data_IF_328615312678
#
_entry.id   IF_328615312678
#
_cell.length_a   1.000
_cell.length_b   1.000
_cell.length_c   1.000
_cell.angle_alpha   90.00
_cell.angle_beta   90.00
_cell.angle_gamma   90.00
#
_symmetry.space_group_name_H-M   'P 1'
#
loop_
_entity.id
_entity.type
_entity.pdbx_description
1 polymer ?
#
# COMPACT_ATOMS: atom_id res chain seq x y z
N UNK A 1 20.70 -48.13 -44.39
CA UNK A 1 19.35 -47.57 -43.56
C UNK A 1 17.47 -48.26 -43.99
N UNK A 2 17.17 -48.36 -43.18
CA UNK A 2 15.70 -48.67 -43.46
C UNK A 2 14.65 -47.57 -43.54
N UNK A 3 14.01 -47.26 -44.33
CA UNK A 3 13.14 -45.81 -44.99
C UNK A 3 12.47 -45.31 -43.39
N UNK A 4 12.08 -46.24 -42.81
CA UNK A 4 11.78 -45.87 -41.16
C UNK A 4 13.08 -44.95 -40.34
N UNK A 5 13.72 -46.01 -39.96
CA UNK A 5 15.13 -45.29 -38.72
C UNK A 5 15.16 -43.73 -40.32
N UNK A 6 15.35 -43.33 -41.29
CA UNK A 6 15.08 -41.92 -41.74
C UNK A 6 14.66 -40.96 -41.33
N UNK A 7 13.32 -41.22 -40.89
CA UNK A 7 11.95 -40.89 -40.35
C UNK A 7 12.14 -40.68 -38.94
N UNK A 8 12.65 -41.42 -38.55
CA UNK A 8 12.92 -41.16 -36.59
C UNK A 8 14.11 -40.61 -36.44
N UNK A 9 15.30 -40.23 -37.19
CA UNK A 9 16.31 -39.48 -37.04
C UNK A 9 15.51 -38.03 -37.73
N UNK A 10 14.95 -37.97 -38.41
CA UNK A 10 14.60 -36.39 -39.09
C UNK A 10 13.84 -36.21 -37.93
N UNK A 11 12.64 -36.60 -37.53
CA UNK A 11 11.86 -36.19 -35.97
C UNK A 11 12.66 -35.88 -35.05
N UNK A 12 14.03 -36.36 -34.41
CA UNK A 12 14.59 -36.46 -33.03
C UNK A 12 15.54 -35.34 -33.69
N UNK A 13 16.25 -35.15 -35.00
CA UNK A 13 16.67 -33.80 -35.82
C UNK A 13 15.59 -32.64 -35.29
N UNK A 14 14.74 -32.46 -35.95
CA UNK A 14 13.83 -31.50 -35.49
C UNK A 14 13.17 -31.31 -34.00
N UNK A 15 12.93 -31.83 -33.30
CA UNK A 15 12.83 -32.44 -31.91
C UNK A 15 14.27 -31.49 -31.12
N UNK A 16 15.30 -31.64 -31.35
CA UNK A 16 16.53 -30.79 -30.88
C UNK A 16 16.32 -29.63 -31.20
N UNK A 17 16.03 -29.79 -32.42
CA UNK A 17 16.01 -28.08 -32.67
C UNK A 17 15.38 -26.58 -31.95
N UNK A 18 13.31 -27.86 -31.91
CA UNK A 18 12.58 -26.91 -31.27
C UNK A 18 13.24 -27.30 -29.74
N UNK A 19 13.64 -27.84 -29.31
CA UNK A 19 14.52 -28.07 -27.70
C UNK A 19 15.33 -26.84 -27.58
N UNK A 20 16.39 -26.96 -28.34
CA UNK A 20 17.56 -26.04 -28.47
C UNK A 20 16.90 -24.10 -29.15
N UNK A 21 15.86 -23.90 -29.63
CA UNK A 21 14.99 -22.87 -30.03
C UNK A 21 14.60 -22.36 -28.67
N UNK A 22 13.78 -23.19 -28.01
CA UNK A 22 12.92 -23.26 -26.60
C UNK A 22 14.08 -22.77 -25.62
N UNK A 23 15.23 -23.49 -25.81
CA UNK A 23 15.92 -23.16 -24.24
C UNK A 23 16.82 -21.72 -24.60
N UNK A 24 17.00 -21.75 -25.89
CA UNK A 24 18.04 -20.77 -26.29
C UNK A 24 17.19 -18.86 -26.34
N UNK A 25 15.86 -19.24 -26.41
CA UNK A 25 14.55 -18.36 -25.99
C UNK A 25 14.67 -17.85 -25.13
N UNK A 26 14.17 -19.12 -23.94
CA UNK A 26 14.31 -18.70 -22.50
C UNK A 26 15.74 -18.30 -21.96
N UNK A 27 16.74 -18.42 -22.18
CA UNK A 27 17.91 -17.80 -21.68
C UNK A 27 17.78 -16.15 -22.13
N UNK A 28 17.49 -16.16 -23.20
CA UNK A 28 17.29 -14.75 -23.49
C UNK A 28 15.93 -13.99 -23.20
N UNK A 29 15.31 -14.63 -22.32
CA UNK A 29 13.80 -14.09 -21.73
C UNK A 29 14.41 -14.10 -20.44
N UNK A 30 15.09 -15.04 -19.53
CA UNK A 30 15.60 -14.92 -18.36
C UNK A 30 16.79 -13.49 -17.83
N UNK A 31 17.92 -13.97 -19.07
CA UNK A 31 18.73 -12.02 -19.02
C UNK A 31 17.89 -10.81 -19.14
N UNK A 32 16.92 -11.22 -20.24
CA UNK A 32 16.25 -9.36 -20.27
C UNK A 32 15.42 -9.27 -18.46
N UNK A 33 14.47 -10.49 -18.41
CA UNK A 33 13.98 -10.04 -17.03
C UNK A 33 14.95 -9.97 -15.72
N UNK A 34 15.95 -10.20 -15.70
CA UNK A 34 16.95 -10.59 -14.62
C UNK A 34 17.39 -9.01 -14.78
N UNK A 35 17.60 -8.64 -15.87
CA UNK A 35 17.94 -7.15 -15.82
C UNK A 35 17.01 -5.84 -15.62
N UNK A 36 15.74 -6.08 -15.68
CA UNK A 36 14.25 -5.22 -15.48
C UNK A 36 14.79 -5.26 -13.50
N UNK A 37 14.51 -6.60 -13.48
CA UNK A 37 14.03 -7.19 -12.34
C UNK A 37 15.61 -6.45 -10.98
N UNK A 38 17.00 -6.24 -11.67
CA UNK A 38 18.00 -5.23 -11.07
C UNK A 38 17.61 -3.95 -11.38
N UNK A 39 16.88 -3.57 -12.05
CA UNK A 39 17.10 -1.91 -11.92
C UNK A 39 15.90 -1.53 -11.01
N UNK A 40 14.62 -2.28 -11.11
CA UNK A 40 13.62 -1.82 -9.96
C UNK A 40 13.81 -2.55 -8.52
N UNK A 41 14.97 -3.19 -8.26
CA UNK A 41 15.41 -4.08 -6.83
C UNK A 41 16.18 -2.74 -6.27
N UNK A 42 15.31 -2.68 -5.05
CA UNK A 42 16.89 -1.64 -4.20
C UNK A 42 16.58 -2.58 -2.95
N UNK A 43 17.76 -2.87 -2.64
CA UNK A 43 17.57 -3.59 -1.61
C UNK A 43 17.43 -2.48 -0.34
N UNK A 44 16.49 -3.22 0.79
CA UNK A 44 16.76 -2.50 2.26
C UNK A 44 17.77 -3.28 3.07
N UNK A 45 18.67 -2.22 3.84
CA UNK A 45 19.15 -2.68 4.90
C UNK A 45 18.63 -2.99 6.09
N UNK A 46 17.23 -2.71 5.83
CA UNK A 46 16.09 -2.88 7.02
C UNK A 46 16.78 -4.55 7.65
N UNK A 47 16.10 -4.34 9.37
CA UNK A 47 16.01 -5.64 9.57
C UNK A 47 15.03 -5.44 10.60
N UNK A 48 14.20 -6.61 10.38
CA UNK A 48 12.64 -6.67 11.06
C UNK A 48 12.45 -6.72 12.29
N UNK A 49 11.95 -6.02 13.41
CA UNK A 49 11.91 -6.24 14.82
C UNK A 49 11.15 -7.99 15.16
N UNK A 50 10.48 -8.25 14.13
CA UNK A 50 9.26 -9.54 14.51
C UNK A 50 9.46 -10.92 13.68
N UNK A 51 11.47 -10.61 13.12
CA UNK A 51 11.64 -12.12 12.70
C UNK A 51 12.75 -12.10 13.07
N UNK A 52 13.60 -13.25 13.53
CA UNK A 52 14.85 -13.57 13.21
C UNK A 52 15.69 -13.82 11.92
N UNK A 53 15.87 -12.82 11.08
CA UNK A 53 16.60 -13.07 10.09
C UNK A 53 16.03 -12.59 8.32
N UNK A 54 16.26 -13.06 7.32
CA UNK A 54 15.62 -12.83 6.37
C UNK A 54 14.58 -14.38 5.58
N UNK A 55 13.31 -14.00 5.40
CA UNK A 55 12.42 -14.94 5.10
C UNK A 55 13.42 -16.11 3.98
N UNK A 56 13.07 -17.41 3.91
CA UNK A 56 13.49 -17.95 2.92
C UNK A 56 12.29 -18.50 2.09
N UNK A 57 12.12 -18.11 0.56
CA UNK A 57 11.43 -18.23 -0.20
C UNK A 57 11.23 -19.39 -0.70
N UNK A 58 12.66 -19.64 -1.28
CA UNK A 58 13.36 -21.41 -1.76
C UNK A 58 13.21 -22.39 -1.09
N UNK A 59 12.56 -21.82 0.35
CA UNK A 59 12.14 -23.17 1.26
C UNK A 59 10.31 -22.94 1.68
N UNK A 60 10.12 -22.41 0.61
CA UNK A 60 8.37 -21.68 0.60
C UNK A 60 7.96 -21.31 2.19
N UNK A 61 8.70 -20.49 3.06
CA UNK A 61 8.12 -19.89 3.97
C UNK A 61 7.04 -18.83 3.85
N UNK A 62 5.94 -18.90 4.84
CA UNK A 62 5.58 -18.01 4.42
C UNK A 62 5.82 -16.72 4.70
N UNK A 63 5.20 -15.74 3.55
CA UNK A 63 6.01 -14.37 3.84
C UNK A 63 4.95 -13.01 3.74
N UNK A 64 5.23 -11.94 4.13
CA UNK A 64 4.32 -10.95 3.84
C UNK A 64 5.34 -9.52 3.19
N UNK A 65 4.50 -9.05 2.45
CA UNK A 65 4.57 -7.73 1.44
C UNK A 65 3.78 -6.88 1.89
N UNK A 66 4.76 -5.34 1.68
CA UNK A 66 3.55 -4.14 1.49
C UNK A 66 3.27 -3.37 0.54
N UNK A 67 2.92 -3.54 -0.03
CA UNK A 67 2.00 -3.02 -1.39
C UNK A 67 1.70 -1.28 -0.86
N UNK A 68 2.42 -0.21 -1.77
CA UNK A 68 2.27 0.80 -1.54
C UNK A 68 2.08 1.68 -3.27
N UNK A 69 0.97 2.18 -3.20
CA UNK A 69 0.64 2.86 -4.03
C UNK A 69 0.97 4.48 -3.96
N UNK A 70 2.08 4.80 -4.52
CA UNK A 70 2.31 6.29 -4.92
C UNK A 70 1.83 7.22 -5.48
N UNK A 71 1.21 8.92 -4.65
CA UNK A 71 0.77 9.93 -5.43
C UNK A 71 2.71 10.55 -5.60
N UNK A 72 3.48 10.59 -6.67
CA UNK A 72 4.43 10.58 -7.05
C UNK A 72 4.50 12.32 -7.37
N UNK A 73 3.25 13.05 -7.94
CA UNK A 73 3.02 14.20 -8.45
C UNK A 73 4.00 14.26 -9.91
N UNK A 74 3.21 13.57 -11.34
CA UNK A 74 3.98 12.93 -12.50
C UNK A 74 4.31 15.08 -12.71
N UNK A 75 5.03 15.14 -13.69
CA UNK A 75 6.02 16.11 -13.98
C UNK A 75 7.47 17.28 -12.98
N UNK A 76 7.77 16.15 -12.41
CA UNK A 76 9.55 16.90 -11.92
C UNK A 76 9.15 17.51 -10.63
N UNK A 77 8.46 17.10 -9.37
CA UNK A 77 8.94 17.49 -8.11
C UNK A 77 9.85 16.36 -7.73
N UNK A 78 11.10 16.55 -7.11
CA UNK A 78 11.48 16.03 -6.20
C UNK A 78 11.15 15.78 -4.82
N UNK A 79 10.03 16.22 -4.46
CA UNK A 79 9.54 15.83 -3.22
C UNK A 79 9.21 14.48 -3.13
N UNK A 80 9.56 13.84 -1.93
CA UNK A 80 9.09 12.27 -1.53
C UNK A 80 7.76 12.29 -1.65
N UNK A 81 6.86 11.62 -2.95
CA UNK A 81 5.50 11.35 -2.70
C UNK A 81 4.62 10.77 -1.58
N UNK A 82 3.15 10.81 -1.34
CA UNK A 82 2.46 10.20 -0.48
C UNK A 82 2.52 9.17 -0.66
N UNK A 83 2.05 7.91 0.15
CA UNK A 83 1.62 6.31 0.06
C UNK A 83 -0.05 6.68 0.25
N UNK A 84 -0.79 7.06 -0.98
CA UNK A 84 -1.74 6.87 -1.04
C UNK A 84 -2.84 6.00 -0.58
N UNK A 85 -2.20 4.83 -1.15
CA UNK A 85 -2.45 3.06 -0.93
C UNK A 85 -1.19 2.26 -0.18
N UNK A 86 -2.14 1.84 0.86
CA UNK A 86 -1.28 0.97 1.74
C UNK A 86 -2.32 -0.32 1.76
N UNK A 87 -1.46 -1.58 1.48
CA UNK A 87 -1.87 -2.87 1.32
C UNK A 87 -0.37 -3.88 2.15
N UNK A 88 -0.84 -4.70 2.87
CA UNK A 88 -0.15 -6.04 3.51
C UNK A 88 -0.49 -6.90 3.43
N UNK A 89 -0.24 -7.84 2.27
CA UNK A 89 -0.19 -8.81 1.82
C UNK A 89 0.60 -10.27 2.55
N UNK A 90 -0.40 -11.04 3.17
CA UNK A 90 0.83 -12.01 4.06
C UNK A 90 0.06 -13.56 2.72
N UNK A 91 1.42 -14.12 2.37
CA UNK A 91 1.15 -15.47 1.50
C UNK A 91 1.40 -16.64 1.67
N UNK A 92 0.85 -17.29 2.07
CA UNK A 92 1.19 -18.59 2.70
C UNK A 92 1.03 -19.62 1.25
N UNK A 93 1.86 -20.63 0.74
CA UNK A 93 1.70 -21.93 0.26
C UNK A 93 1.37 -22.96 0.87
N UNK A 94 2.12 -23.31 2.15
CA UNK A 94 0.89 -24.40 2.97
C UNK A 94 -0.37 -24.40 2.91
N UNK A 95 -1.00 -23.14 3.08
CA UNK A 95 -2.60 -23.36 3.65
C UNK A 95 -3.12 -22.33 2.46
N UNK A 96 -2.42 -22.73 0.88
CA UNK A 96 -2.92 -22.25 -0.35
C UNK A 96 -3.76 -20.80 -0.20
N UNK A 97 -3.22 -20.18 0.64
CA UNK A 97 -4.16 -18.83 0.83
C UNK A 97 -3.30 -18.18 1.10
N UNK A 98 -3.76 -16.62 0.85
CA UNK A 98 -2.92 -15.20 0.92
C UNK A 98 -4.37 -14.70 1.27
N UNK A 99 -3.72 -13.29 2.21
CA UNK A 99 -4.91 -12.69 2.49
C UNK A 99 -4.62 -11.14 2.71
N UNK A 100 -5.32 -10.17 1.91
CA UNK A 100 -4.75 -8.48 1.69
C UNK A 100 -5.61 -7.75 2.97
N UNK A 101 -4.79 -7.44 3.42
CA UNK A 101 -5.69 -6.03 4.33
C UNK A 101 -5.06 -4.62 3.88
N UNK A 102 -5.81 -4.20 2.97
CA UNK A 102 -5.50 -2.55 3.55
C UNK A 102 -5.79 -1.70 4.47
N UNK A 103 -4.36 -0.72 4.73
CA UNK A 103 -4.64 0.03 5.78
C UNK A 103 -5.34 1.34 5.45
N UNK A 104 -5.86 1.77 6.19
CA UNK A 104 -6.40 3.18 5.55
C UNK A 104 -4.83 4.26 5.71
N UNK A 105 -5.11 5.26 5.16
CA UNK A 105 -3.97 6.81 5.03
C UNK A 105 -4.19 7.81 6.13
N UNK A 106 -5.14 7.54 6.89
CA UNK A 106 -5.58 8.59 8.19
C UNK A 106 -5.94 7.75 9.06
N UNK A 107 -5.10 6.33 9.14
CA UNK A 107 -5.11 5.73 10.95
C UNK A 107 -3.83 6.67 11.30
N UNK A 108 -4.62 6.87 12.90
CA UNK A 108 -3.76 7.36 13.83
C UNK A 108 -2.34 6.90 14.54
N UNK A 109 -1.43 6.41 14.16
CA UNK A 109 -0.23 5.90 14.79
C UNK A 109 1.00 6.49 14.86
N UNK A 110 1.76 5.79 15.42
CA UNK A 110 2.74 5.80 16.05
C UNK A 110 3.91 5.47 14.77
N UNK A 111 4.91 6.86 14.54
CA UNK A 111 5.62 6.71 13.31
C UNK A 111 7.05 6.33 13.73
N UNK A 112 7.10 5.25 13.28
CA UNK A 112 8.64 5.05 13.83
C UNK A 112 9.59 5.25 13.58
N UNK A 113 10.95 5.62 14.10
CA UNK A 113 11.93 6.08 13.74
C UNK A 113 12.07 7.85 13.92
N UNK A 114 10.76 8.62 14.11
CA UNK A 114 10.15 9.96 13.79
C UNK A 114 10.05 10.37 15.15
N UNK A 115 9.53 9.56 16.20
CA UNK A 115 8.92 9.58 17.19
C UNK A 115 7.92 10.09 17.97
N UNK A 116 6.89 10.27 16.92
CA UNK A 116 5.78 11.14 16.84
C UNK A 116 4.80 10.20 16.52
N UNK A 117 3.29 10.52 17.43
CA UNK A 117 2.16 9.57 16.46
C UNK A 117 1.49 10.94 15.22
N UNK A 118 1.19 10.34 14.25
CA UNK A 118 0.76 11.20 13.49
C UNK A 118 -0.15 10.07 12.23
N UNK A 119 -0.76 10.59 11.04
CA UNK A 119 -1.54 9.93 9.76
C UNK A 119 -0.47 8.35 9.52
N UNK A 120 -0.78 7.33 8.96
CA UNK A 120 0.04 6.30 8.80
C UNK A 120 0.54 6.42 7.17
N UNK A 121 -0.07 7.76 6.52
CA UNK A 121 0.96 7.84 5.50
C UNK A 121 1.58 8.45 5.07
N UNK A 122 2.12 9.20 6.29
CA UNK A 122 3.15 10.59 6.64
C UNK A 122 4.53 9.63 6.67
N UNK A 123 4.30 8.22 7.32
CA UNK A 123 5.24 7.42 8.00
C UNK A 123 6.66 7.51 6.65
N UNK A 124 5.70 7.16 5.27
CA UNK A 124 6.32 7.06 3.94
C UNK A 124 7.04 8.51 3.28
N UNK A 125 6.04 9.57 3.63
CA UNK A 125 6.51 10.97 3.43
C UNK A 125 7.81 11.12 4.51
N UNK A 126 7.99 10.94 5.41
CA UNK A 126 9.15 11.59 6.41
C UNK A 126 10.28 10.63 5.92
N UNK A 127 10.36 9.54 6.07
CA UNK A 127 11.31 8.47 6.48
C UNK A 127 11.62 7.82 4.57
N UNK A 128 10.44 7.28 3.71
CA UNK A 128 10.17 6.74 2.96
C UNK A 128 9.46 5.19 3.34
N UNK A 129 10.23 3.92 2.47
CA UNK A 129 9.37 2.87 2.68
C UNK A 129 9.76 1.68 3.73
N UNK A 130 11.43 2.27 4.19
CA UNK A 130 11.80 1.77 5.73
C UNK A 130 10.53 1.85 6.51
N UNK A 131 10.58 3.35 6.59
CA UNK A 131 9.61 3.78 8.16
C UNK A 131 8.36 3.54 7.91
N UNK A 132 7.88 3.92 6.82
CA UNK A 132 6.10 2.72 6.30
C UNK A 132 6.38 1.40 7.11
N UNK A 133 7.35 0.66 6.39
CA UNK A 133 7.35 -0.56 7.06
C UNK A 133 7.64 -0.61 8.29
N UNK A 134 8.36 -0.16 9.23
CA UNK A 134 8.33 -0.39 10.38
C UNK A 134 7.43 0.19 11.24
N UNK A 135 6.94 1.37 10.78
CA UNK A 135 5.32 1.52 11.60
C UNK A 135 4.59 0.76 11.26
N UNK A 136 4.28 -0.45 10.01
CA UNK A 136 3.25 -0.68 10.03
C UNK A 136 3.51 -2.04 10.67
N UNK A 137 4.64 -2.57 10.94
CA UNK A 137 5.07 -3.65 11.03
C UNK A 137 5.18 -3.30 12.80
N UNK A 138 5.14 -1.91 13.78
CA UNK A 138 4.43 -2.13 14.96
C UNK A 138 3.09 -2.09 15.16
N UNK A 139 2.71 -1.80 13.64
CA UNK A 139 0.93 -1.53 14.49
C UNK A 139 0.65 -2.44 14.12
N UNK A 140 0.47 -3.93 13.30
CA UNK A 140 0.32 -4.89 13.04
C UNK A 140 1.26 -6.24 13.79
N UNK A 141 1.94 -5.57 14.70
CA UNK A 141 2.58 -6.79 15.26
C UNK A 141 3.09 -8.13 14.35
N UNK A 142 3.54 -8.02 12.97
CA UNK A 142 4.04 -8.62 12.29
C UNK A 142 5.18 -8.58 11.18
N UNK A 143 5.75 -9.29 11.54
CA UNK A 143 7.20 -8.98 10.14
C UNK A 143 6.58 -8.35 9.22
N UNK A 144 6.81 -7.29 8.44
CA UNK A 144 7.02 -7.16 7.00
C UNK A 144 8.53 -7.11 6.30
N UNK A 145 8.17 -8.44 5.49
CA UNK A 145 9.29 -8.47 4.78
C UNK A 145 9.88 -8.24 3.66
N UNK A 146 8.70 -7.72 2.64
CA UNK A 146 9.47 -7.10 1.61
C UNK A 146 8.28 -6.17 1.18
N UNK A 147 8.73 -5.63 0.37
CA UNK A 147 8.24 -4.15 -0.20
C UNK A 147 7.80 -4.33 -1.63
N UNK A 148 6.48 -3.55 -2.41
CA UNK A 148 6.63 -3.02 -3.59
C UNK A 148 5.84 -2.01 -3.66
N UNK A 149 6.62 -0.62 -4.30
CA UNK A 149 6.06 0.17 -4.50
C UNK A 149 5.81 0.56 -5.90
N UNK A 150 4.27 1.07 -6.45
CA UNK A 150 3.82 1.17 -7.77
C UNK A 150 3.58 3.02 -7.52
N UNK A 151 3.54 3.90 -8.53
CA UNK A 151 3.32 5.19 -9.22
C UNK A 151 2.03 4.89 -10.17
N UNK A 152 1.09 6.11 -10.23
CA UNK A 152 -0.18 6.03 -10.97
C UNK A 152 0.39 5.52 -12.28
N UNK A 153 1.73 5.76 -12.61
CA UNK A 153 1.15 6.22 -14.78
C UNK A 153 1.63 4.27 -14.64
N UNK A 154 2.83 3.66 -13.74
CA UNK A 154 3.19 2.30 -13.55
C UNK A 154 1.29 1.70 -13.18
N UNK A 155 0.42 1.85 -12.40
CA UNK A 155 -0.79 1.10 -12.53
C UNK A 155 -0.64 1.12 -13.79
N UNK A 156 -1.36 1.99 -14.64
CA UNK A 156 -2.04 2.07 -15.65
C UNK A 156 -1.43 1.13 -16.85
N UNK A 157 -0.14 1.72 -17.07
CA UNK A 157 0.97 0.80 -17.43
C UNK A 157 1.01 -0.74 -17.23
N UNK A 158 0.59 -0.77 -16.64
CA UNK A 158 0.53 -2.91 -16.18
C UNK A 158 -0.60 -2.93 -16.13
N UNK A 159 -1.86 -2.25 -15.92
CA UNK A 159 -3.17 -3.02 -16.28
C UNK A 159 -3.07 -3.18 -17.78
N UNK A 160 -2.72 -2.20 -18.80
CA UNK A 160 -2.65 -2.28 -20.07
C UNK A 160 -1.55 -3.40 -20.99
N UNK A 161 -0.31 -3.66 -19.76
CA UNK A 161 0.89 -4.94 -20.13
C UNK A 161 0.22 -6.21 -19.98
N UNK A 162 -0.93 -6.51 -19.25
CA UNK A 162 -1.58 -7.48 -18.51
C UNK A 162 -2.55 -8.12 -19.68
N UNK A 163 -3.31 -6.76 -20.30
CA UNK A 163 -3.99 -6.79 -21.53
C UNK A 163 -5.58 -6.93 -20.59
N UNK A 164 -5.33 -5.61 -19.54
CA UNK A 164 -6.88 -5.37 -19.29
C UNK A 164 -7.38 -6.29 -18.07
N UNK A 165 -7.93 -5.72 -17.30
CA UNK A 165 -8.90 -6.36 -15.78
C UNK A 165 -10.52 -6.49 -16.15
N UNK A 166 -10.83 -7.41 -15.91
CA UNK A 166 -11.86 -7.96 -16.12
C UNK A 166 -12.82 -7.61 -14.56
N UNK A 167 -13.66 -6.72 -14.90
CA UNK A 167 -14.46 -6.22 -13.70
C UNK A 167 -15.97 -6.32 -13.58
N UNK A 168 -16.73 -5.85 -12.85
CA UNK A 168 -18.48 -5.81 -12.98
C UNK A 168 -18.94 -4.76 -12.30
N UNK A 169 -18.51 -3.93 -12.97
CA UNK A 169 -18.32 -2.16 -11.91
C UNK A 169 -20.23 -2.22 -11.71
N UNK A 170 -20.39 -1.56 -10.69
CA UNK A 170 -21.87 -1.26 -10.30
C UNK A 170 -22.17 0.10 -9.94
N UNK A 171 -21.39 1.17 -10.69
CA UNK A 171 -21.72 2.22 -10.07
C UNK A 171 -21.34 3.17 -11.35
N UNK A 172 -21.93 4.02 -12.10
CA UNK A 172 -22.05 4.72 -13.86
C UNK A 172 -21.15 5.67 -13.07
N UNK A 173 -20.12 6.17 -13.30
CA UNK A 173 -18.76 7.27 -13.09
C UNK A 173 -18.21 7.85 -14.08
N UNK A 174 -17.98 9.23 -14.04
CA UNK A 174 -16.87 9.97 -14.61
C UNK A 174 -16.31 10.68 -13.87
N UNK A 175 -14.40 10.37 -14.07
CA UNK A 175 -13.56 10.66 -13.29
C UNK A 175 -12.34 11.13 -13.87
N UNK A 176 -11.55 12.67 -13.74
CA UNK A 176 -10.85 13.56 -14.59
C UNK A 176 -10.81 13.03 -16.33
N UNK A 177 -12.42 13.24 -16.13
CA UNK A 177 -12.84 12.98 -17.75
C UNK A 177 -12.97 11.81 -18.67
N UNK A 178 -12.58 10.21 -17.90
CA UNK A 178 -12.46 9.15 -17.71
C UNK A 178 -14.30 8.23 -17.19
N UNK A 179 -15.10 8.07 -18.16
CA UNK A 179 -16.28 7.33 -18.28
C UNK A 179 -15.98 6.03 -17.84
N UNK A 180 -16.73 5.52 -16.85
CA UNK A 180 -16.69 3.97 -17.03
C UNK A 180 -17.91 3.56 -16.74
N UNK A 181 -18.52 2.58 -17.38
CA UNK A 181 -20.25 2.56 -17.36
C UNK A 181 -20.28 1.78 -16.43
N UNK A 182 -21.34 1.02 -15.86
CA UNK A 182 -21.96 -0.02 -15.30
C UNK A 182 -22.24 -1.18 -16.23
N UNK A 183 -21.09 -2.64 -15.74
CA UNK A 183 -21.66 -3.66 -16.03
C UNK A 183 -20.51 -4.19 -15.63
N UNK A 184 -20.49 -5.25 -16.96
CA UNK A 184 -19.37 -6.70 -17.08
C UNK A 184 -18.47 -6.27 -18.02
N UNK A 185 -17.19 -5.50 -17.61
CA UNK A 185 -16.52 -4.58 -19.01
C UNK A 185 -14.90 -5.49 -18.50
N UNK A 186 -13.48 -5.26 -19.91
CA UNK A 186 -12.74 -5.34 -19.57
C UNK A 186 -12.25 -3.69 -19.18
N UNK A 187 -11.42 -3.66 -18.33
CA UNK A 187 -10.76 -2.25 -18.47
C UNK A 187 -8.98 -2.15 -18.70
N UNK A 188 -8.83 -0.79 -19.32
CA UNK A 188 -7.90 -0.95 -19.59
C UNK A 188 -7.05 -0.26 -18.87
N UNK A 189 -5.92 0.27 -18.81
CA UNK A 189 -5.08 1.15 -17.85
C UNK A 189 -5.53 2.55 -17.01
N UNK A 190 -6.12 3.21 -18.60
CA UNK A 190 -6.70 4.75 -18.29
C UNK A 190 -8.38 4.38 -17.40
N UNK A 191 -9.03 3.69 -17.46
CA UNK A 191 -10.15 3.06 -17.09
C UNK A 191 -10.02 2.78 -16.31
N UNK A 192 -8.71 1.35 -15.63
CA UNK A 192 -8.51 0.45 -14.70
C UNK A 192 -7.93 1.51 -13.11
N UNK A 193 -7.81 2.53 -13.76
CA UNK A 193 -6.95 3.37 -13.20
C UNK A 193 -7.81 4.24 -12.41
N UNK A 194 -8.53 4.77 -13.03
CA UNK A 194 -10.17 5.57 -12.58
C UNK A 194 -10.88 4.79 -11.94
N UNK A 195 -11.19 3.66 -12.16
CA UNK A 195 -12.30 2.71 -11.27
C UNK A 195 -11.56 2.39 -10.13
N UNK A 196 -10.23 1.96 -9.92
CA UNK A 196 -9.31 2.06 -8.73
C UNK A 196 -9.58 3.53 -7.61
N UNK A 197 -9.52 4.68 -8.15
CA UNK A 197 -9.09 6.14 -7.96
C UNK A 197 -11.00 6.33 -7.27
N UNK A 198 -11.44 6.38 -7.84
CA UNK A 198 -13.11 6.83 -7.97
C UNK A 198 -13.58 7.06 -6.64
N UNK A 199 -13.92 7.94 -5.70
CA UNK A 199 -14.49 8.15 -4.07
C UNK A 199 -15.69 8.38 -4.05
N UNK A 200 -15.66 9.68 -4.66
CA UNK A 200 -17.00 10.47 -4.35
C UNK A 200 -18.63 10.12 -4.71
N UNK A 201 -18.51 9.56 -5.88
CA UNK A 201 -20.08 8.67 -6.68
C UNK A 201 -19.84 7.75 -6.25
N UNK A 202 -19.14 6.86 -4.87
CA UNK A 202 -19.15 5.58 -4.52
C UNK A 202 -20.07 5.97 -2.88
N UNK A 203 -21.35 5.20 -2.68
CA UNK A 203 -22.04 5.29 -1.55
C UNK A 203 -21.04 4.84 -0.21
N UNK A 204 -20.31 4.03 -0.76
CA UNK A 204 -19.43 3.28 0.57
C UNK A 204 -17.99 4.47 0.43
N UNK A 205 -17.71 5.31 -0.26
CA UNK A 205 -16.21 6.22 -0.22
C UNK A 205 -15.64 5.95 0.10
N UNK A 206 -14.42 5.98 0.61
CA UNK A 206 -13.51 5.19 0.61
C UNK A 206 -13.32 3.96 0.85
N UNK A 207 -14.03 3.20 1.72
CA UNK A 207 -14.28 1.70 1.88
C UNK A 207 -14.45 1.07 0.40
N UNK A 208 -15.34 1.56 0.01
CA UNK A 208 -15.54 1.46 -1.52
C UNK A 208 -14.20 1.39 -2.53
N UNK A 209 -13.50 2.88 -2.40
CA UNK A 209 -12.82 2.75 -3.12
C UNK A 209 -11.32 1.75 -2.89
N UNK A 210 -11.09 1.56 -1.65
CA UNK A 210 -10.24 0.89 -1.07
C UNK A 210 -10.23 -1.08 -1.73
N UNK A 211 -11.98 -1.41 -1.57
CA UNK A 211 -12.11 -2.25 -1.91
C UNK A 211 -11.74 -3.02 -3.49
N UNK A 212 -12.04 -1.60 -4.75
CA UNK A 212 -11.88 -1.80 -6.07
C UNK A 212 -10.40 -1.64 -5.97
N UNK A 213 -9.27 -1.06 -5.21
CA UNK A 213 -8.22 -1.17 -5.14
C UNK A 213 -7.77 -2.62 -4.90
N UNK A 214 -8.10 -3.56 -4.08
CA UNK A 214 -8.01 -4.60 -3.74
C UNK A 214 -8.00 -5.74 -4.85
N UNK A 215 -9.57 -5.25 -5.20
CA UNK A 215 -9.89 -6.11 -6.41
C UNK A 215 -8.85 -6.41 -7.84
N UNK A 216 -9.16 -4.72 -8.29
CA UNK A 216 -7.60 -4.19 -9.04
C UNK A 216 -6.65 -5.04 -8.83
N UNK A 217 -5.53 -5.46 -7.79
CA UNK A 217 -4.16 -5.66 -7.39
C UNK A 217 -4.47 -7.37 -7.61
N UNK A 218 -5.87 -8.01 -7.14
CA UNK A 218 -6.00 -9.52 -6.84
C UNK A 218 -6.44 -9.65 -8.60
N UNK A 219 -6.75 -8.72 -9.73
CA UNK A 219 -7.18 -9.05 -11.07
C UNK A 219 -5.56 -9.00 -11.88
N UNK A 220 -4.76 -8.09 -11.34
CA UNK A 220 -3.34 -7.92 -11.90
C UNK A 220 -2.18 -8.93 -11.58
N UNK A 221 -3.11 -9.39 -10.36
CA UNK A 221 -2.01 -10.99 -9.93
C UNK A 221 -2.16 -11.95 -10.63
N UNK A 222 -3.52 -13.01 -10.90
CA UNK A 222 -4.47 -13.73 -11.24
C UNK A 222 -3.85 -13.59 -12.88
N UNK A 223 -3.73 -12.30 -13.82
CA UNK A 223 -3.44 -12.10 -14.96
C UNK A 223 -1.88 -12.47 -15.15
N UNK A 224 -0.81 -11.89 -14.27
CA UNK A 224 0.16 -12.25 -14.82
C UNK A 224 0.67 -13.64 -14.58
N UNK A 225 -0.03 -14.18 -13.26
CA UNK A 225 0.27 -15.66 -13.20
C UNK A 225 -0.25 -16.79 -14.44
N UNK A 226 -1.23 -16.20 -15.41
CA UNK A 226 -1.87 -16.67 -16.18
C UNK A 226 -1.50 -16.88 -17.54
N UNK A 227 -1.22 -17.27 -18.75
CA UNK A 227 -1.22 -17.73 -19.72
C UNK A 227 -0.90 -16.13 -20.51
N UNK A 228 -1.64 -15.58 -19.80
CA UNK A 228 -1.69 -14.08 -20.96
C UNK A 228 -0.38 -13.26 -19.85
N UNK A 229 -0.16 -14.03 -18.98
CA UNK A 229 1.54 -13.08 -18.48
C UNK A 229 2.65 -13.50 -18.68
N UNK A 230 2.26 -14.84 -19.33
CA UNK A 230 3.29 -15.45 -19.79
C UNK A 230 3.89 -14.97 -21.06
N UNK A 231 2.16 -14.86 -22.24
CA UNK A 231 2.46 -14.11 -23.51
C UNK A 231 2.93 -12.63 -23.51
N UNK A 232 2.59 -12.03 -22.35
CA UNK A 232 3.10 -10.40 -22.25
C UNK A 232 4.14 -10.36 -21.43
N UNK A 233 4.94 -10.96 -20.91
CA UNK A 233 5.89 -10.87 -20.12
C UNK A 233 6.97 -9.61 -20.64
N UNK A 234 6.99 -9.04 -21.74
CA UNK A 234 7.98 -7.96 -22.07
C UNK A 234 7.54 -7.05 -21.84
N UNK A 235 5.94 -6.85 -22.40
CA UNK A 235 5.35 -5.89 -21.96
C UNK A 235 5.26 -5.22 -20.26
N UNK A 236 5.02 -6.42 -19.66
CA UNK A 236 4.65 -6.02 -18.00
C UNK A 236 6.41 -5.87 -17.74
N UNK A 237 7.21 -6.67 -18.49
CA UNK A 237 8.41 -5.98 -17.67
C UNK A 237 8.72 -4.52 -18.28
N UNK A 238 8.54 -4.32 -19.55
CA UNK A 238 8.66 -2.80 -19.82
C UNK A 238 7.94 -1.56 -18.70
N UNK A 239 6.64 -2.25 -18.51
CA UNK A 239 5.84 -1.25 -17.40
C UNK A 239 6.43 -1.38 -16.31
N UNK A 240 6.81 -2.07 -15.75
CA UNK A 240 7.12 -2.27 -14.17
C UNK A 240 8.91 -1.33 -14.16
N UNK A 241 9.26 -1.48 -14.98
CA UNK A 241 11.14 -1.34 -15.00
C UNK A 241 11.28 0.33 -14.93
N UNK A 242 10.33 1.51 -15.07
CA UNK A 242 10.83 2.58 -14.31
C UNK A 242 9.22 2.71 -13.24
N UNK A 243 8.49 2.40 -13.17
CA UNK A 243 7.47 2.65 -12.00
C UNK A 243 7.30 1.80 -10.90
N UNK A 244 7.83 0.64 -11.05
CA UNK A 244 8.23 -0.43 -9.51
C UNK A 244 9.28 -0.15 -9.03
N UNK A 245 9.19 -0.36 -7.84
CA UNK A 245 10.05 -0.78 -6.68
C UNK A 245 9.90 -1.68 -5.91
N UNK A 246 11.03 -2.54 -5.38
CA UNK A 246 10.84 -3.98 -4.08
C UNK A 246 11.71 -4.39 -4.06
N UNK A 247 11.94 -5.05 -2.76
CA UNK A 247 13.18 -5.29 -2.58
C UNK A 247 13.21 -6.95 -3.35
N UNK A 248 12.85 -7.29 -3.13
CA UNK A 248 12.71 -8.71 -4.44
C UNK A 248 13.22 -8.73 -5.05
N UNK A 249 14.59 -9.78 -5.36
CA UNK A 249 15.29 -9.92 -6.38
C UNK A 249 14.18 -11.32 -7.65
N UNK A 250 15.06 -11.06 -8.70
CA UNK A 250 14.86 -12.11 -9.97
C UNK A 250 14.59 -13.56 -9.17
N UNK A 251 15.10 -14.53 -8.75
CA UNK A 251 15.54 -15.53 -7.89
C UNK A 251 14.06 -15.44 -7.27
N UNK A 252 14.14 -14.80 -6.30
CA UNK A 252 12.31 -14.69 -5.41
C UNK A 252 11.73 -14.49 -6.14
N UNK A 253 11.44 -13.45 -7.06
CA UNK A 253 9.81 -13.50 -7.84
C UNK A 253 9.64 -14.69 -8.72
N UNK A 254 10.88 -15.46 -9.06
CA UNK A 254 11.28 -17.05 -10.24
C UNK A 254 10.24 -17.94 -8.78
N UNK A 255 10.53 -18.12 -7.65
CA UNK A 255 10.28 -18.42 -7.08
C UNK A 255 9.16 -18.63 -6.10
N UNK A 256 8.75 -17.42 -6.14
CA UNK A 256 7.25 -17.04 -5.99
C UNK A 256 6.15 -17.39 -7.18
N UNK A 257 6.53 -17.09 -8.35
CA UNK A 257 6.02 -17.73 -9.53
C UNK A 257 5.75 -19.27 -10.04
N UNK A 258 6.73 -19.83 -9.05
CA UNK A 258 6.81 -21.65 -9.37
C UNK A 258 6.34 -22.21 -7.91
N UNK A 259 6.82 -21.58 -7.22
CA UNK A 259 6.49 -22.48 -5.82
C UNK A 259 4.89 -22.09 -4.75
N UNK A 260 4.55 -20.53 -4.90
CA UNK A 260 3.51 -19.78 -4.22
C UNK A 260 2.05 -20.15 -5.01
N UNK A 261 2.23 -19.97 -6.60
CA UNK A 261 1.25 -20.05 -7.68
C UNK A 261 -0.14 -20.26 -6.45
N UNK A 262 -0.17 -21.80 -5.70
CA UNK A 262 -1.52 -22.10 -5.10
C UNK A 262 -1.62 -21.40 -4.11
N UNK A 263 -1.18 -20.29 -3.99
CA UNK A 263 -1.38 -19.23 -2.56
C UNK A 263 -1.97 -18.03 -3.27
N UNK A 264 -1.85 -18.34 -4.24
CA UNK A 264 -2.80 -17.21 -4.65
C UNK A 264 -4.47 -17.48 -5.51
N UNK A 265 -4.72 -18.95 -5.76
CA UNK A 265 -6.28 -19.41 -6.11
C UNK A 265 -6.89 -18.97 -4.74
N UNK A 266 -6.78 -18.62 -3.43
CA UNK A 266 -7.59 -18.18 -2.72
C UNK A 266 -7.32 -17.19 -1.86
N UNK A 267 -7.41 -15.60 -2.35
CA UNK A 267 -6.77 -14.65 -1.52
C UNK A 267 -8.02 -13.63 -0.88
N UNK A 268 -8.10 -13.90 0.70
CA UNK A 268 -8.54 -13.05 1.27
C UNK A 268 -8.96 -11.49 1.58
N UNK A 269 -9.74 -11.36 1.02
CA UNK A 269 -9.36 -9.59 1.55
C UNK A 269 -9.82 -9.10 2.37
N UNK A 270 -9.57 -7.91 3.36
CA UNK A 270 -10.15 -7.37 4.43
C UNK A 270 -9.63 -5.88 4.42
N UNK A 271 -10.36 -5.20 5.14
CA UNK A 271 -9.91 -3.82 5.52
C UNK A 271 -9.58 -3.89 6.99
N UNK A 272 -8.49 -2.82 7.41
CA UNK A 272 -8.30 -2.22 8.76
C UNK A 272 -9.36 -1.25 9.10
N UNK A 273 -10.17 -0.96 9.42
CA UNK A 273 -10.80 -0.18 9.98
C UNK A 273 -11.01 1.42 11.29
N UNK A 274 -11.21 2.34 11.44
CA UNK A 274 -10.74 3.19 12.26
C UNK A 274 -12.31 3.91 12.40
N UNK A 275 -12.49 4.16 13.76
CA UNK A 275 -13.84 5.56 13.77
C UNK A 275 -13.20 7.01 13.30
N UNK A 276 -13.78 7.51 12.77
CA UNK A 276 -13.03 8.94 12.76
C UNK A 276 -13.40 9.47 13.43
N UNK A 277 -12.34 10.47 13.68
CA UNK A 277 -11.64 11.37 14.73
C UNK A 277 -11.21 12.85 14.14
N UNK A 278 -11.46 13.64 14.84
CA UNK A 278 -11.06 15.09 14.44
C UNK A 278 -10.19 15.64 15.68
N UNK A 279 -8.60 15.91 15.57
CA UNK A 279 -7.54 16.22 16.37
C UNK A 279 -7.16 17.19 16.08
N UNK A 280 -7.24 18.54 17.10
CA UNK A 280 -6.55 20.17 16.24
C UNK A 280 -7.16 20.23 14.73
N UNK A 281 -8.51 20.15 14.43
CA UNK A 281 -9.00 20.45 13.33
C UNK A 281 -8.53 19.75 11.59
N UNK A 282 -7.79 18.55 12.09
CA UNK A 282 -7.44 17.52 11.40
C UNK A 282 -7.97 16.32 11.56
N UNK A 283 -8.39 15.47 10.67
CA UNK A 283 -8.95 14.20 10.50
C UNK A 283 -8.29 12.95 10.56
N UNK A 284 -8.96 12.52 11.37
CA UNK A 284 -8.00 10.88 11.44
C UNK A 284 -9.23 9.44 11.73
N UNK A 285 -8.36 8.49 11.69
CA UNK A 285 -9.14 7.35 11.82
C UNK A 285 -8.07 6.43 13.22
N UNK A 286 -8.64 6.42 14.13
CA UNK A 286 -8.74 5.84 15.60
C UNK A 286 -9.32 4.00 15.09
N UNK A 287 -8.06 3.31 15.63
CA UNK A 287 -8.33 1.90 15.78
C UNK A 287 -9.34 1.41 16.89
N UNK A 288 -10.14 0.18 16.87
CA UNK A 288 -10.39 -0.48 17.63
C UNK A 288 -9.67 -1.70 18.23
N UNK A 289 -9.34 -1.82 19.62
CA UNK A 289 -8.37 -2.79 20.19
C UNK A 289 -8.90 -4.33 19.90
N UNK A 290 -9.95 -4.55 19.61
CA UNK A 290 -10.60 -6.04 19.49
C UNK A 290 -10.28 -6.21 18.02
N UNK A 291 -11.07 -5.16 17.22
CA UNK A 291 -10.48 -5.77 15.45
C UNK A 291 -9.44 -5.49 15.08
N UNK A 292 -8.66 -4.39 15.55
CA UNK A 292 -7.18 -4.51 15.20
C UNK A 292 -5.92 -5.98 15.94
N UNK A 293 -6.70 -6.29 17.25
CA UNK A 293 -5.96 -7.69 17.67
C UNK A 293 -6.23 -8.91 16.90
N UNK A 294 -7.88 -8.56 16.37
CA UNK A 294 -8.13 -9.81 15.63
C UNK A 294 -7.26 -9.79 14.37
N UNK A 295 -7.63 -8.70 13.51
CA UNK A 295 -6.56 -8.49 12.13
C UNK A 295 -5.01 -8.90 12.52
N UNK A 296 -4.47 -8.30 13.62
CA UNK A 296 -3.33 -9.25 14.21
C UNK A 296 -3.12 -10.58 13.89
N UNK A 297 -3.95 -11.31 14.81
CA UNK A 297 -3.95 -12.52 15.04
C UNK A 297 -4.27 -13.40 13.73
N UNK A 298 -5.05 -13.01 12.53
CA UNK A 298 -5.10 -12.90 11.58
C UNK A 298 -3.92 -13.47 10.51
N UNK A 299 -3.55 -12.31 10.47
CA UNK A 299 -1.88 -12.36 9.38
C UNK A 299 -0.68 -12.95 10.47
N UNK A 300 -1.14 -12.97 11.32
CA UNK A 300 -0.08 -13.96 12.45
C UNK A 300 -0.23 -15.50 11.90
N UNK A 301 -1.64 -15.88 12.09
CA UNK A 301 -1.68 -17.33 11.49
C UNK A 301 -1.65 -17.87 9.99
N UNK A 302 -1.67 -16.76 9.00
CA UNK A 302 -1.56 -17.05 7.96
C UNK A 302 0.35 -16.89 7.76
N UNK A 303 0.82 -15.86 8.57
CA UNK A 303 2.21 -16.11 8.40
C UNK A 303 3.10 -16.99 9.61
N UNK A 304 2.16 -17.97 10.37
CA UNK A 304 2.80 -18.94 11.21
C UNK A 304 3.48 -18.80 12.57
N UNK A 305 3.12 -17.73 13.09
CA UNK A 305 3.26 -16.76 14.22
C UNK A 305 2.55 -16.74 15.02
N UNK A 306 2.98 -17.35 16.35
CA UNK A 306 2.15 -16.91 17.90
C UNK A 306 1.23 -16.13 17.86
N UNK A 307 0.15 -16.18 18.05
CA UNK A 307 -1.23 -15.44 18.08
C UNK A 307 -0.77 -14.85 19.68
N UNK A 308 -1.53 -13.16 19.65
CA UNK A 308 -1.72 -12.51 21.39
C UNK A 308 -3.15 -12.66 22.15
N UNK A 309 -3.15 -12.97 23.08
CA UNK A 309 -3.94 -12.67 24.06
C UNK A 309 -4.71 -11.57 24.06
N UNK A 310 -3.67 -10.42 23.96
CA UNK A 310 -3.87 -9.02 24.47
C UNK A 310 -3.44 -8.36 23.49
N UNK A 311 -3.65 -6.74 22.97
CA UNK A 311 -3.32 -6.02 21.90
C UNK A 311 -1.88 -5.28 22.22
N UNK A 312 -0.88 -6.00 21.89
CA UNK A 312 0.21 -5.91 22.21
C UNK A 312 1.23 -4.55 21.79
N UNK A 313 -0.04 -3.80 21.44
CA UNK A 313 0.07 -2.35 21.17
C UNK A 313 0.11 -1.36 22.26
N UNK A 314 -0.80 -1.97 23.50
CA UNK A 314 -0.87 -1.21 24.72
C UNK A 314 0.26 -1.00 25.76
N UNK A 315 1.61 -1.42 25.12
CA UNK A 315 2.82 -1.13 25.86
C UNK A 315 3.56 0.12 25.39
N UNK A 316 2.88 0.93 24.20
CA UNK A 316 2.93 2.21 24.02
C UNK A 316 2.36 3.15 24.69
N UNK A 317 3.57 4.06 24.91
CA UNK A 317 3.10 5.48 25.95
C UNK A 317 1.86 6.19 25.27
N UNK A 318 1.93 6.26 24.08
CA UNK A 318 0.49 7.05 23.30
C UNK A 318 -0.77 5.72 22.96
N UNK A 319 -0.57 4.64 23.32
CA UNK A 319 -1.55 3.83 23.33
C UNK A 319 -3.42 4.60 23.24
N UNK A 320 -3.79 5.39 24.42
CA UNK A 320 -4.50 5.59 25.00
C UNK A 320 -5.71 6.46 24.02
N UNK A 321 -4.37 7.07 22.98
CA UNK A 321 -4.65 8.72 22.04
C UNK A 321 -4.89 7.74 20.89
N UNK A 322 -3.95 6.16 20.19
CA UNK A 322 -4.32 5.85 19.19
C UNK A 322 -5.47 4.48 19.17
N UNK A 323 -6.01 4.22 20.08
CA UNK A 323 -6.69 2.65 20.49
C UNK A 323 -7.96 3.29 21.48
N UNK A 324 -9.11 2.96 21.02
CA UNK A 324 -10.16 3.23 21.50
C UNK A 324 -10.95 1.80 21.97
N UNK A 325 -11.88 1.71 23.28
CA UNK A 325 -12.31 0.32 23.22
C UNK A 325 -13.35 -0.27 22.62
N UNK A 326 -14.00 -1.17 22.20
CA UNK A 326 -14.51 -1.35 20.75
C UNK A 326 -15.04 -3.11 22.11
N UNK A 327 -15.09 -2.99 22.70
CA UNK A 327 -15.89 -4.41 23.37
C UNK A 327 -17.53 -4.45 23.58
N UNK A 328 -17.62 -3.08 23.31
CA UNK A 328 -19.38 -3.08 23.32
C UNK A 328 -19.76 -2.48 22.10
N UNK A 329 -18.73 -2.32 20.90
CA UNK A 329 -19.79 -1.66 19.61
C UNK A 329 -20.45 -2.88 18.98
N UNK A 330 -21.04 -3.49 19.20
CA UNK A 330 -22.23 -4.44 18.80
C UNK A 330 -23.43 -3.12 18.07
N UNK A 331 -23.19 -2.04 17.98
CA UNK A 331 -24.11 -0.64 17.52
C UNK A 331 -23.73 -0.04 16.40
N UNK A 332 -24.43 0.10 15.51
CA UNK A 332 -24.16 1.14 14.36
C UNK A 332 -24.16 2.73 15.36
N UNK A 333 -22.95 3.87 15.27
CA UNK A 333 -23.10 5.19 15.01
C UNK A 333 -22.32 5.64 14.99
N UNK A 334 -22.21 7.13 14.32
CA UNK A 334 -20.92 7.95 14.40
C UNK A 334 -21.25 8.31 15.58
N UNK A 335 -19.87 8.94 16.47
CA UNK A 335 -20.34 9.61 17.67
C UNK A 335 -18.51 10.38 17.83
N UNK A 336 -18.57 12.02 17.30
CA UNK A 336 -17.64 12.55 17.54
C UNK A 336 -17.08 12.80 19.30
N UNK A 337 -15.89 11.89 18.85
CA UNK A 337 -15.17 12.29 20.33
C UNK A 337 -14.86 13.64 20.32
N UNK A 338 -14.77 14.73 20.79
CA UNK A 338 -14.40 16.08 21.40
C UNK A 338 -13.78 15.70 22.82
N UNK A 339 -12.28 15.43 22.54
CA UNK A 339 -11.48 15.41 24.03
C UNK A 339 -11.29 16.91 24.58
N UNK A 340 -12.03 17.06 25.79
CA UNK A 340 -11.97 17.99 26.27
C UNK A 340 -11.07 17.63 27.85
N UNK A 341 -9.72 18.56 27.37
CA UNK A 341 -8.50 18.51 28.16
C UNK A 341 -8.91 18.43 29.60
N UNK A 342 -8.00 17.36 30.12
CA UNK A 342 -8.20 17.48 31.51
C UNK A 342 -6.48 17.36 32.19
N UNK A 343 -6.15 18.52 32.42
CA UNK A 343 -4.62 18.42 33.34
C UNK A 343 -5.49 19.10 34.16
N UNK A 344 -4.45 18.28 35.69
CA UNK A 344 -5.01 19.06 36.91
C UNK A 344 -4.33 19.63 37.37
N UNK A 345 -4.53 20.75 38.12
CA UNK A 345 -4.17 21.58 39.06
C UNK A 345 -4.92 22.20 40.03
N UNK A 346 -4.65 22.25 41.13
CA UNK A 346 -5.38 22.88 42.43
C UNK A 346 -5.39 24.40 42.35
N UNK A 347 -6.81 24.63 43.06
CA UNK A 347 -7.16 25.56 43.79
C UNK A 347 -6.78 26.85 44.08
N UNK A 348 -7.41 28.11 43.85
CA UNK A 348 -7.50 29.16 44.05
C UNK A 348 -9.00 30.08 43.74
N UNK A 349 -10.07 30.14 44.84
CA UNK A 349 -10.93 30.44 44.72
C UNK A 349 -10.95 32.05 44.14
N UNK A 350 -12.04 32.60 43.18
CA UNK A 350 -12.72 33.92 43.58
C UNK A 350 -13.49 34.29 42.97
N UNK A 351 -14.76 34.39 42.81
CA UNK A 351 -15.83 34.87 42.27
C UNK A 351 -16.00 35.88 40.65
N UNK A 352 -17.38 35.34 40.34
CA UNK A 352 -17.92 36.79 39.55
C UNK A 352 -17.66 37.45 38.35
N UNK A 353 -18.46 36.93 36.94
CA UNK A 353 -19.24 37.67 36.94
C UNK A 353 -20.05 36.83 35.32
N UNK A 354 -21.14 36.98 35.50
CA UNK A 354 -22.04 36.48 34.23
C UNK A 354 -22.38 37.60 33.08
N UNK A 355 -21.96 37.30 31.92
CA UNK A 355 -22.57 38.37 30.69
C UNK A 355 -23.36 37.06 29.76
N UNK A 356 -24.60 37.13 29.67
CA UNK A 356 -25.71 36.49 29.00
C UNK A 356 -25.45 37.33 27.35
N UNK A 357 -24.97 36.72 26.57
CA UNK A 357 -25.74 37.58 24.99
C UNK A 357 -26.24 36.34 23.95
N UNK A 358 -27.36 35.85 23.28
CA UNK A 358 -27.88 35.42 22.73
C UNK A 358 -28.12 35.61 21.41
N UNK A 359 -27.73 34.26 20.56
CA UNK A 359 -27.71 34.11 19.41
C UNK A 359 -28.75 34.92 18.59
N UNK A 360 -29.04 35.11 16.91
CA UNK A 360 -29.24 34.67 16.38
C UNK A 360 -29.00 33.90 15.16
N UNK A 361 -29.74 32.83 14.67
CA UNK A 361 -29.54 31.67 13.31
C UNK A 361 -29.70 33.03 12.45
N UNK A 362 -29.57 32.37 11.43
CA UNK A 362 -29.62 32.78 9.92
C UNK A 362 -29.08 32.12 8.83
N UNK A 363 -30.09 30.66 8.07
CA UNK A 363 -29.85 29.89 7.07
C UNK A 363 -29.81 31.25 5.95
N UNK A 364 -28.94 30.97 4.79
CA UNK A 364 -28.90 30.91 3.84
C UNK A 364 -28.13 30.40 2.87
N UNK A 365 -28.99 29.51 1.75
CA UNK A 365 -28.18 28.84 0.35
C UNK A 365 -27.85 29.98 -0.28
N UNK A 366 -26.32 29.37 -1.00
CA UNK A 366 -25.80 30.12 -2.31
C UNK A 366 -24.96 28.53 -3.24
N UNK A 367 -25.70 28.72 -4.05
CA UNK A 367 -24.93 27.91 -5.39
C UNK A 367 -24.53 28.00 -6.02
N UNK A 368 -23.36 28.00 -6.36
CA UNK A 368 -21.89 27.96 -7.46
C UNK A 368 -22.41 29.26 -8.47
N UNK A 369 -20.89 29.80 -7.98
CA UNK A 369 -20.00 30.10 -8.99
C UNK A 369 -18.55 30.22 -9.13
N UNK A 370 -18.11 29.09 -10.34
CA UNK A 370 -16.71 29.33 -10.69
C UNK A 370 -16.18 30.75 -11.50
N UNK A 371 -14.91 31.69 -11.01
CA UNK A 371 -13.91 32.80 -11.45
C UNK A 371 -12.84 32.12 -11.76
N UNK A 372 -12.33 32.41 -12.97
CA UNK A 372 -10.82 31.43 -13.33
C UNK A 372 -9.94 33.26 -14.12
N UNK A 373 -9.83 34.29 -12.82
CA UNK A 373 -8.89 34.96 -13.22
C UNK A 373 -8.76 36.07 -12.09
N UNK A 374 -7.53 35.40 -10.84
CA UNK A 374 -7.09 36.48 -10.05
C UNK A 374 -5.87 35.50 -9.51
N UNK A 375 -4.51 35.99 -10.25
CA UNK A 375 -2.99 35.97 -10.22
C UNK A 375 -2.71 37.50 -10.05
N UNK A 376 -2.58 37.96 -8.98
CA UNK A 376 -1.02 38.76 -9.17
C UNK A 376 -0.49 38.96 -7.38
N UNK A 377 0.62 38.19 -7.14
CA UNK A 377 1.52 38.97 -6.18
C UNK A 377 1.39 38.93 -4.53
N UNK A 378 2.42 38.12 -4.44
CA UNK A 378 3.32 38.24 -3.18
C UNK A 378 4.21 37.33 -3.34
N UNK A 379 5.38 37.34 -3.23
CA UNK A 379 6.66 37.29 -3.33
C UNK A 379 7.20 36.94 -1.66
N UNK A 380 7.12 35.78 -0.66
CA UNK A 380 7.82 36.11 0.37
C UNK A 380 8.51 34.84 0.63
N UNK A 381 10.03 35.06 -0.08
CA UNK A 381 11.27 34.11 0.41
C UNK A 381 11.49 33.88 1.62
N UNK A 382 11.43 32.26 2.28
CA UNK A 382 12.27 31.76 3.19
C UNK A 382 13.56 31.99 2.68
N UNK A 383 14.43 32.64 3.80
CA UNK A 383 15.68 32.01 3.73
C UNK A 383 16.06 30.66 4.61
N UNK A 384 17.23 29.70 4.16
CA UNK A 384 17.31 28.11 4.84
C UNK A 384 18.71 28.98 5.68
N UNK A 385 18.64 28.77 6.46
CA UNK A 385 19.57 28.78 7.79
C UNK A 385 20.85 27.71 7.58
N UNK A 386 21.78 27.72 7.54
CA UNK A 386 22.63 27.07 7.08
C UNK A 386 23.62 26.86 8.32
N UNK A 387 23.40 25.39 9.35
CA UNK A 387 24.38 25.16 10.37
C UNK A 387 25.74 24.90 10.28
N UNK A 388 26.93 25.39 10.34
CA UNK A 388 28.33 25.02 10.06
C UNK A 388 28.48 24.49 11.10
N UNK A 389 28.88 23.13 11.43
CA UNK A 389 30.05 23.16 12.66
C UNK A 389 31.40 22.64 12.16
N UNK A 390 32.09 23.91 12.58
CA UNK A 390 33.31 24.15 12.29
C UNK A 390 34.61 22.63 13.28
N UNK A 391 34.80 21.58 13.05
CA UNK A 391 35.64 21.54 13.94
C UNK A 391 37.01 22.16 14.11
N UNK A 392 37.41 22.35 14.87
CA UNK A 392 39.07 23.27 15.41
C UNK A 392 39.68 22.08 16.12
N UNK A 393 41.13 21.76 15.09
CA UNK A 393 41.98 21.11 15.25
C UNK A 393 43.24 22.29 16.39
N UNK A 394 43.41 21.90 17.51
CA UNK A 394 44.24 22.72 17.82
C UNK A 394 45.00 21.56 18.92
N UNK A 395 46.82 21.70 18.35
CA UNK A 395 47.67 21.12 18.52
C UNK A 395 48.85 22.15 19.26
N UNK A 396 49.72 21.68 20.49
CA UNK A 396 51.00 21.98 21.20
C UNK A 396 50.80 23.60 21.49
N UNK A 397 51.05 24.01 23.00
CA UNK A 397 51.97 22.78 23.84
C UNK A 397 51.79 22.53 25.36
#
# INVERSE_FOLDING_TARGET
MKRWQKVVIALLGILVILIGGISAYGIKLMGEANRTVNQISKESNRVSSKRSGKVSIDDKEPFSVLLLGLDTGGLGRTEQGRSDTMMVVTVNPQQKKSTIISLDRDIYTNIVGYGTVDKLNHAYAFGGVEMAMDSIEQLLDIPIDHYVTINLDGMEDLIDAVGGIEVNNKIDFTLDGVHVPVGKQVLDGETGLAYSRMRHEDPLGDIGRQARQREVVTKIVNKVLSLDGVSNYRKILKAVEKNVTTDLDWDDMLDVATNYTSAFETIKQDQLKGKDATIDSIYYQILGKNDLLGIQNELKKQLGIKTSKTLPNLNNANASVMFYDDSDSNENSSETVTDSNDSTYSNYSQETNQYDYSTPETTQNYDQGYDPNYNQNNDQTYQQETYNQEYNYGNGY
#
